data_IF_058139003303
#
_entry.id   IF_058139003303
#
_cell.length_a   1.000
_cell.length_b   1.000
_cell.length_c   1.000
_cell.angle_alpha   90.00
_cell.angle_beta   90.00
_cell.angle_gamma   90.00
#
_symmetry.space_group_name_H-M   'P 1'
#
loop_
_entity.id
_entity.type
_entity.pdbx_description
1 polymer ?
#
# COMPACT_ATOMS: atom_id res chain seq x y z
N UNK A 1 -8.05 13.61 -30.30
CA UNK A 1 -7.76 13.13 -29.03
C UNK A 1 -8.72 13.59 -27.87
N UNK A 2 -8.96 11.94 -27.32
CA UNK A 2 -10.27 11.62 -26.32
C UNK A 2 -9.38 11.87 -25.31
N UNK A 3 -9.21 12.67 -24.70
CA UNK A 3 -9.07 13.00 -22.89
C UNK A 3 -10.58 12.59 -22.32
N UNK A 4 -9.97 10.88 -21.80
CA UNK A 4 -10.61 10.14 -21.18
C UNK A 4 -10.90 10.91 -19.93
N UNK A 5 -11.49 11.72 -19.28
CA UNK A 5 -11.93 12.42 -18.13
C UNK A 5 -11.82 11.13 -17.12
N UNK A 6 -10.54 10.82 -16.24
CA UNK A 6 -10.50 9.83 -15.20
C UNK A 6 -11.34 10.51 -13.88
N UNK A 7 -12.23 9.64 -13.76
CA UNK A 7 -13.31 9.80 -12.41
C UNK A 7 -12.52 9.35 -11.40
N UNK A 8 -12.21 10.85 -10.87
CA UNK A 8 -11.73 11.05 -9.78
C UNK A 8 -11.80 9.99 -8.35
N UNK A 9 -13.42 10.14 -8.27
CA UNK A 9 -13.97 8.76 -7.13
C UNK A 9 -12.99 7.53 -7.32
N UNK A 10 -13.57 6.98 -8.71
CA UNK A 10 -13.14 5.68 -8.75
C UNK A 10 -11.65 5.42 -8.99
N UNK A 11 -10.65 6.44 -9.18
CA UNK A 11 -9.19 6.56 -8.75
C UNK A 11 -9.24 6.36 -7.38
N UNK A 12 -9.50 6.81 -6.77
CA UNK A 12 -9.64 6.77 -5.37
C UNK A 12 -9.93 5.66 -4.77
N UNK A 13 -11.42 4.75 -5.23
CA UNK A 13 -12.02 4.01 -5.01
C UNK A 13 -10.58 2.58 -5.20
N UNK A 14 -10.21 2.74 -6.69
CA UNK A 14 -9.00 1.88 -6.73
C UNK A 14 -8.13 1.49 -6.17
N UNK A 15 -7.09 2.82 -5.39
CA UNK A 15 -5.94 3.06 -4.38
C UNK A 15 -6.31 2.89 -3.57
N UNK A 16 -7.45 2.89 -2.66
CA UNK A 16 -7.83 2.24 -1.38
C UNK A 16 -7.94 0.88 -1.27
N UNK A 17 -8.34 0.35 -2.45
CA UNK A 17 -8.92 -0.91 -2.39
C UNK A 17 -7.12 -1.84 -2.57
N UNK A 18 -6.43 -1.20 -3.84
CA UNK A 18 -5.14 -1.59 -3.68
C UNK A 18 -4.48 -1.68 -1.99
N UNK A 19 -4.48 -0.60 -1.12
CA UNK A 19 -4.15 -0.43 0.15
C UNK A 19 -4.71 -1.29 0.90
N UNK A 20 -6.24 -1.63 0.72
CA UNK A 20 -6.96 -2.44 1.97
C UNK A 20 -6.69 -4.04 1.69
N UNK A 21 -6.48 -3.92 0.02
CA UNK A 21 -6.25 -5.62 -0.15
C UNK A 21 -5.13 -5.92 0.66
N UNK A 22 -3.52 -5.31 0.40
CA UNK A 22 -2.11 -5.18 0.63
C UNK A 22 -2.09 -5.60 2.23
N UNK A 23 -3.30 -4.71 2.82
CA UNK A 23 -3.25 -4.82 4.63
C UNK A 23 -3.95 -5.61 5.43
N UNK A 24 -4.81 -5.80 4.84
CA UNK A 24 -5.56 -7.02 4.93
C UNK A 24 -4.99 -8.14 5.63
N UNK A 25 -4.03 -8.63 4.45
CA UNK A 25 -3.52 -10.05 3.81
C UNK A 25 -2.42 -10.09 5.31
N UNK A 26 -1.65 -8.97 5.98
CA UNK A 26 -0.70 -8.26 6.57
C UNK A 26 -1.41 -8.11 8.30
N UNK A 27 -2.62 -8.31 8.47
CA UNK A 27 -3.75 -8.15 9.09
C UNK A 27 -3.06 -7.15 9.91
N UNK A 28 -2.92 -5.91 8.55
CA UNK A 28 -2.08 -4.20 9.44
C UNK A 28 -3.59 -3.29 9.90
N UNK A 29 -4.15 -3.97 11.11
CA UNK A 29 -6.04 -3.38 11.15
C UNK A 29 -5.69 -1.57 11.60
N UNK A 30 -4.86 -1.17 11.54
CA UNK A 30 -4.53 0.42 11.62
C UNK A 30 -4.68 0.73 10.19
N UNK A 31 -4.41 0.69 9.42
CA UNK A 31 -4.16 0.95 7.95
C UNK A 31 -5.46 0.53 7.38
N UNK A 32 -6.21 -1.14 7.78
CA UNK A 32 -7.56 -1.01 6.89
C UNK A 32 -8.19 -0.48 7.88
N UNK A 33 -8.35 0.15 9.15
CA UNK A 33 -9.37 0.93 9.74
C UNK A 33 -9.25 2.61 8.84
N UNK A 34 -8.00 2.98 8.82
CA UNK A 34 -8.24 3.81 7.71
C UNK A 34 -8.40 4.21 6.45
N UNK A 35 -8.59 3.11 5.61
CA UNK A 35 -8.60 2.71 4.64
C UNK A 35 -10.60 2.65 4.35
N UNK A 36 -11.16 2.43 5.52
CA UNK A 36 -12.16 2.19 5.40
C UNK A 36 -12.95 3.94 5.56
N UNK A 37 -12.39 4.53 6.74
CA UNK A 37 -12.72 5.40 7.17
C UNK A 37 -12.66 6.44 5.72
N UNK A 38 -11.14 6.47 4.71
CA UNK A 38 -10.85 7.18 3.64
C UNK A 38 -12.20 6.82 2.28
N UNK A 39 -12.75 5.63 2.47
CA UNK A 39 -13.90 5.13 1.73
C UNK A 39 -15.20 5.79 1.64
N UNK A 40 -15.52 5.99 3.57
CA UNK A 40 -16.81 6.63 3.77
C UNK A 40 -16.41 8.39 3.86
N UNK A 41 -15.22 8.83 3.59
CA UNK A 41 -15.28 10.02 3.33
C UNK A 41 -14.94 10.71 1.57
N UNK A 42 -15.10 9.49 0.79
CA UNK A 42 -15.41 9.83 -0.73
C UNK A 42 -17.18 10.19 -1.18
N UNK A 43 -17.55 9.61 -0.60
CA UNK A 43 -19.12 9.96 -0.46
C UNK A 43 -19.52 11.88 -0.54
N UNK A 44 -18.45 11.83 0.60
CA UNK A 44 -18.50 13.62 0.33
C UNK A 44 -17.48 14.94 -0.15
N UNK A 45 -16.30 14.11 -1.27
CA UNK A 45 -15.41 14.51 -1.68
C UNK A 45 -15.70 15.61 -2.47
N UNK A 46 -15.34 17.21 -2.00
CA UNK A 46 -15.51 18.20 -3.21
C UNK A 46 -14.84 19.19 -2.77
N UNK A 47 -14.68 19.60 -4.02
CA UNK A 47 -13.47 21.07 -3.96
C UNK A 47 -12.21 20.43 -3.89
N UNK A 48 -11.20 21.67 -4.61
CA UNK A 48 -9.95 20.97 -4.78
C UNK A 48 -8.82 20.62 -3.42
N UNK A 49 -9.46 21.77 -2.69
CA UNK A 49 -7.99 21.33 -1.30
C UNK A 49 -8.36 19.42 -0.57
N UNK A 50 -10.10 19.45 -0.50
CA UNK A 50 -10.40 17.73 0.23
C UNK A 50 -9.80 16.69 -1.03
N UNK A 51 -9.45 16.83 -1.92
CA UNK A 51 -8.82 16.19 -3.12
C UNK A 51 -7.48 16.38 -3.17
N UNK A 52 -6.79 17.57 -2.76
CA UNK A 52 -5.57 17.17 -2.79
C UNK A 52 -5.08 16.35 -1.33
N UNK A 53 -5.83 16.70 -0.43
CA UNK A 53 -5.43 16.05 1.48
C UNK A 53 -5.48 14.81 1.14
N UNK A 54 -6.87 14.14 0.47
CA UNK A 54 -6.62 12.97 0.71
C UNK A 54 -5.66 12.14 -0.69
N UNK A 55 -5.85 13.07 -1.86
CA UNK A 55 -4.51 12.15 -2.58
C UNK A 55 -3.36 12.41 -1.86
N UNK A 56 -2.53 13.37 -1.09
CA UNK A 56 -1.62 13.53 -0.31
C UNK A 56 -1.16 12.08 0.50
N UNK A 57 -2.53 12.00 1.42
CA UNK A 57 -2.54 11.13 2.56
C UNK A 57 -2.21 9.57 1.71
N UNK A 58 -3.21 9.22 0.84
CA UNK A 58 -3.07 7.97 -0.19
C UNK A 58 -1.39 7.90 -0.27
N UNK A 59 -0.65 8.89 -0.99
CA UNK A 59 0.81 8.50 -1.37
C UNK A 59 1.16 8.55 0.26
N UNK A 60 0.96 8.95 0.91
CA UNK A 60 2.26 8.66 2.37
C UNK A 60 1.28 7.08 3.02
N UNK A 61 0.23 6.83 2.37
CA UNK A 61 0.23 5.30 2.81
C UNK A 61 0.76 4.36 1.99
N UNK A 62 1.05 4.55 0.80
CA UNK A 62 1.27 4.44 -0.46
C UNK A 62 2.77 3.65 -0.06
N UNK A 63 3.67 4.88 0.29
CA UNK A 63 5.11 4.66 1.10
C UNK A 63 5.07 4.30 1.93
N UNK A 64 4.34 3.74 3.20
CA UNK A 64 4.61 3.35 4.30
C UNK A 64 4.35 1.82 4.08
N UNK A 65 3.08 1.50 3.34
CA UNK A 65 2.71 0.06 2.89
C UNK A 65 4.41 -0.38 1.98
N UNK A 66 4.53 0.37 1.10
CA UNK A 66 5.71 0.22 0.54
C UNK A 66 6.82 -0.57 1.06
N UNK A 67 6.99 0.74 2.02
CA UNK A 67 8.37 0.69 3.02
C UNK A 67 8.59 -1.02 3.52
N UNK A 68 7.35 -1.46 3.98
CA UNK A 68 7.16 -2.56 4.63
C UNK A 68 6.93 -3.86 3.99
N UNK A 69 6.31 -3.41 2.56
CA UNK A 69 6.57 -4.61 1.69
C UNK A 69 8.33 -5.25 1.28
N UNK A 70 9.24 -3.68 1.19
CA UNK A 70 10.58 -4.00 0.92
C UNK A 70 10.99 -4.63 2.15
N UNK A 71 10.49 -4.34 2.74
CA UNK A 71 11.30 -4.73 4.49
C UNK A 71 11.34 -5.98 4.14
N UNK A 72 9.98 -6.58 3.78
CA UNK A 72 9.85 -8.26 3.97
C UNK A 72 10.57 -9.14 2.90
N UNK A 73 10.63 -8.06 1.56
CA UNK A 73 11.32 -8.94 0.70
C UNK A 73 12.93 -8.80 0.90
N UNK A 74 13.39 -8.25 2.19
CA UNK A 74 14.47 -7.87 2.50
C UNK A 74 14.92 -9.29 3.43
N UNK A 75 14.24 -9.44 4.38
CA UNK A 75 13.59 -10.46 5.07
C UNK A 75 13.83 -12.00 4.87
N UNK A 76 13.24 -11.70 3.46
CA UNK A 76 13.43 -13.42 2.80
C UNK A 76 14.77 -13.41 2.23
N UNK A 77 14.91 -12.31 1.41
CA UNK A 77 16.41 -12.39 0.44
C UNK A 77 17.78 -12.50 1.40
N UNK A 78 18.01 -11.69 2.17
CA UNK A 78 19.38 -11.80 3.53
C UNK A 78 19.30 -13.40 4.05
N UNK A 79 20.71 -14.42 3.80
CA UNK A 79 20.61 -15.24 4.31
C UNK A 79 21.74 -14.83 5.79
N UNK A 80 22.37 -13.74 5.50
CA UNK A 80 23.20 -13.40 7.13
C UNK A 80 21.74 -13.38 8.22
N UNK A 81 22.14 -13.91 9.33
CA UNK A 81 20.79 -13.73 10.57
C UNK A 81 21.42 -12.39 11.17
N UNK A 82 22.43 -11.56 11.23
CA UNK A 82 22.33 -10.33 12.19
C UNK A 82 21.53 -9.13 11.07
N UNK A 83 21.53 -9.30 9.61
CA UNK A 83 20.60 -8.22 8.89
C UNK A 83 19.31 -8.69 8.61
N UNK A 84 18.83 -10.05 9.46
CA UNK A 84 17.22 -10.55 9.12
C UNK A 84 16.71 -10.07 10.51
N UNK A 85 17.67 -10.05 11.37
CA UNK A 85 17.13 -9.55 12.80
C UNK A 85 17.04 -8.07 12.84
N UNK A 86 18.08 -7.72 11.78
CA UNK A 86 17.73 -5.65 11.82
C UNK A 86 16.75 -5.30 11.26
N UNK A 87 16.25 -6.25 10.34
CA UNK A 87 15.39 -6.12 8.84
C UNK A 87 13.91 -6.36 9.78
N UNK A 88 13.86 -7.02 10.73
CA UNK A 88 12.37 -7.42 11.35
C UNK A 88 12.02 -6.54 12.29
N UNK A 89 13.78 -6.28 13.23
CA UNK A 89 13.14 -5.04 14.13
C UNK A 89 12.92 -3.78 13.39
N UNK A 90 13.18 -3.40 12.35
CA UNK A 90 13.24 -2.13 11.36
C UNK A 90 11.18 -2.20 10.88
N UNK A 91 10.87 -3.69 10.39
CA UNK A 91 9.66 -3.52 9.63
C UNK A 91 8.42 -3.66 11.48
N UNK A 92 9.00 -4.12 12.74
CA UNK A 92 8.25 -3.92 13.65
C UNK A 92 8.06 -2.47 13.96
N UNK A 93 9.04 -1.86 13.80
CA UNK A 93 8.58 -0.22 13.92
C UNK A 93 7.48 0.71 13.17
N UNK A 94 7.31 0.09 12.01
CA UNK A 94 6.01 0.34 11.21
C UNK A 94 4.99 -0.71 11.18
N UNK A 95 4.60 -2.16 11.65
CA UNK A 95 4.21 -2.76 11.86
C UNK A 95 4.28 -3.75 12.73
N UNK A 96 3.54 -3.96 13.86
CA UNK A 96 3.55 -4.52 14.92
C UNK A 96 3.77 -6.00 14.92
N UNK A 97 2.96 -6.41 13.91
CA UNK A 97 2.72 -7.88 13.73
C UNK A 97 3.38 -7.95 11.83
N UNK A 98 4.67 -7.29 12.22
CA UNK A 98 5.72 -7.83 10.71
C UNK A 98 5.99 -9.69 10.60
N UNK A 99 5.68 -9.86 9.51
CA UNK A 99 5.56 -11.26 8.90
C UNK A 99 4.81 -12.29 9.57
N UNK A 100 3.79 -11.60 10.70
CA UNK A 100 2.69 -12.57 11.18
C UNK A 100 1.92 -12.87 9.96
N UNK A 101 2.07 -12.34 8.75
CA UNK A 101 0.54 -13.22 7.63
C UNK A 101 1.41 -14.39 7.05
N UNK A 102 2.86 -14.57 7.20
CA UNK A 102 3.35 -15.37 6.66
C UNK A 102 3.74 -16.83 7.78
N UNK A 103 2.32 -17.39 7.16
CA UNK A 103 2.08 -18.14 8.37
C UNK A 103 2.57 -19.43 8.06
N UNK A 104 3.82 -20.22 8.36
CA UNK A 104 4.70 -21.45 8.07
C UNK A 104 3.91 -23.06 8.22
N UNK A 105 2.75 -22.73 8.12
CA UNK A 105 1.68 -23.89 8.36
C UNK A 105 1.61 -23.91 6.09
N UNK A 106 1.73 -23.04 6.07
CA UNK A 106 1.16 -22.90 4.16
C UNK A 106 2.61 -23.25 3.20
N UNK A 107 2.77 -24.66 2.75
CA UNK A 107 3.39 -25.48 1.52
C UNK A 107 4.03 -24.25 0.46
N UNK A 108 4.27 -22.98 1.28
CA UNK A 108 4.33 -21.94 0.16
C UNK A 108 6.35 -21.51 -0.09
N UNK A 109 7.03 -21.72 -1.06
CA UNK A 109 8.93 -21.75 -1.53
C UNK A 109 8.51 -19.92 -1.25
N UNK A 110 10.07 -19.88 -1.27
CA UNK A 110 10.77 -18.46 -0.84
C UNK A 110 10.13 -17.82 -1.86
N UNK A 111 10.36 -18.27 -3.45
CA UNK A 111 10.25 -17.91 -4.57
C UNK A 111 9.03 -17.81 -4.72
N UNK A 112 7.93 -18.53 -4.14
CA UNK A 112 6.66 -17.80 -3.83
C UNK A 112 5.98 -16.72 -3.30
N UNK A 113 6.70 -16.64 -2.93
CA UNK A 113 6.88 -15.28 -1.36
C UNK A 113 7.15 -14.08 -2.00
N UNK A 114 8.07 -14.24 -2.46
CA UNK A 114 8.87 -13.10 -3.29
C UNK A 114 8.30 -12.44 -4.28
N UNK A 115 7.70 -13.69 -5.15
CA UNK A 115 6.77 -13.22 -6.46
C UNK A 115 6.01 -12.59 -6.07
N UNK A 116 5.16 -12.66 -4.64
CA UNK A 116 3.91 -12.74 -4.37
C UNK A 116 4.18 -11.01 -3.84
N UNK A 117 5.60 -10.71 -3.35
CA UNK A 117 5.35 -9.29 -2.49
C UNK A 117 6.50 -8.59 -3.70
N UNK A 118 6.37 -9.02 -5.22
CA UNK A 118 7.18 -8.15 -6.28
C UNK A 118 5.28 -7.61 -7.04
N UNK A 119 4.81 -8.49 -6.66
CA UNK A 119 3.26 -8.04 -7.86
C UNK A 119 2.85 -6.84 -6.57
N UNK A 120 3.10 -7.40 -5.36
CA UNK A 120 2.43 -5.87 -4.58
C UNK A 120 3.04 -4.81 -4.49
N UNK A 121 4.55 -4.60 -4.69
CA UNK A 121 5.29 -3.64 -4.55
C UNK A 121 4.30 -2.73 -6.40
N UNK A 122 4.59 -4.01 -7.41
CA UNK A 122 3.91 -3.17 -8.32
C UNK A 122 2.88 -2.81 -8.71
N UNK A 123 1.72 -3.10 -7.39
CA UNK A 123 0.24 -2.67 -7.48
C UNK A 123 0.40 -1.18 -6.87
N UNK A 124 1.31 -1.02 -5.72
CA UNK A 124 1.56 0.05 -5.36
C UNK A 124 2.21 1.21 -5.96
N UNK A 125 2.90 0.97 -7.03
CA UNK A 125 3.55 2.01 -7.50
C UNK A 125 2.64 1.97 -8.80
N UNK A 126 2.07 1.40 -9.17
CA UNK A 126 0.43 1.80 -10.52
C UNK A 126 -0.15 2.50 -9.75
N UNK A 127 -0.92 2.21 -8.66
CA UNK A 127 -1.95 3.27 -7.69
C UNK A 127 -1.04 4.14 -7.75
N UNK A 128 0.00 4.86 -7.51
CA UNK A 128 0.59 6.20 -7.76
C UNK A 128 0.37 7.27 -8.79
N UNK A 129 0.70 6.35 -10.25
CA UNK A 129 0.75 6.41 -11.36
C UNK A 129 -0.93 6.98 -11.66
N UNK A 130 -1.95 6.11 -11.16
CA UNK A 130 -3.49 6.65 -11.31
C UNK A 130 -3.75 8.01 -10.07
N UNK A 131 -3.09 7.80 -8.85
CA UNK A 131 -3.01 9.00 -7.93
C UNK A 131 -2.47 10.49 -8.91
N UNK A 132 -1.33 10.23 -10.02
CA UNK A 132 -0.36 11.80 -10.79
C UNK A 132 -1.51 11.62 -11.93
N UNK A 133 -2.48 10.73 -12.16
CA UNK A 133 -3.55 11.06 -13.52
C UNK A 133 -4.42 12.39 -12.84
N UNK A 134 -4.40 12.48 -11.20
CA UNK A 134 -5.40 13.10 -10.61
C UNK A 134 -4.51 14.83 -11.33
N UNK A 135 -5.40 15.13 -12.36
CA UNK A 135 -5.15 16.84 -12.67
C UNK A 135 -5.99 17.53 -11.73
N UNK A 136 -5.40 18.55 -10.75
CA UNK A 136 -6.04 19.23 -10.27
C UNK A 136 -5.70 21.05 -11.04
N UNK A 137 -6.83 21.53 -12.07
CA UNK A 137 -6.45 22.74 -12.48
C UNK A 137 -5.56 23.64 -11.41
N UNK A 138 -4.78 24.13 -12.11
CA UNK A 138 -3.83 25.35 -11.17
C UNK A 138 -4.53 26.19 -11.89
N UNK A 139 -5.38 27.26 -10.74
CA UNK A 139 -5.80 28.23 -10.93
C UNK A 139 -4.47 29.50 -10.73
#
# INVERSE_FOLDING_TARGET
MQESTIDIKQTFEFVIKVLETISEKRKNKLLTDKCISMKESLDSISGKETIHELRSELYHQIDQLKFIVQAEIRFFLFPIPEIKQETYELGKKYMNNFLEWFNSEVNITIEEILKLLDEEIYLLEEAKVFLDQIILDEE
#
